data_IF_975720361258
#
_entry.id   IF_975720361258
#
_cell.length_a   1.000
_cell.length_b   1.000
_cell.length_c   1.000
_cell.angle_alpha   90.00
_cell.angle_beta   90.00
_cell.angle_gamma   90.00
#
_symmetry.space_group_name_H-M   'P 1'
#
loop_
_entity.id
_entity.type
_entity.pdbx_description
1 polymer ?
#
# COMPACT_ATOMS: atom_id res chain seq x y z
N UNK A 1 34.92 -15.88 -17.77
CA UNK A 1 34.08 -14.46 -17.06
C UNK A 1 34.42 -13.37 -17.26
N UNK A 2 32.84 -13.15 -17.69
CA UNK A 2 32.76 -11.68 -17.14
C UNK A 2 31.23 -11.87 -16.38
N UNK A 3 31.00 -11.56 -15.02
CA UNK A 3 29.59 -10.92 -14.42
C UNK A 3 29.00 -11.15 -14.97
N UNK A 4 27.79 -12.36 -15.03
CA UNK A 4 26.01 -11.73 -15.57
C UNK A 4 25.27 -11.61 -14.20
N UNK A 5 25.62 -10.42 -13.91
CA UNK A 5 24.29 -9.85 -12.62
C UNK A 5 23.33 -10.11 -13.63
N UNK A 6 22.69 -10.90 -13.88
CA UNK A 6 21.55 -10.60 -14.53
C UNK A 6 20.52 -10.28 -13.45
N UNK A 7 20.07 -8.88 -13.14
CA UNK A 7 19.47 -8.22 -12.52
C UNK A 7 18.27 -8.78 -12.76
N UNK A 8 17.35 -9.86 -12.27
CA UNK A 8 15.73 -10.51 -11.96
C UNK A 8 15.02 -9.44 -11.79
N UNK A 9 14.63 -8.52 -12.63
CA UNK A 9 13.83 -7.53 -13.05
C UNK A 9 12.65 -8.32 -12.89
N UNK A 10 12.11 -8.31 -11.72
CA UNK A 10 11.29 -9.25 -11.72
C UNK A 10 10.25 -8.48 -11.32
N UNK A 11 9.13 -8.58 -13.21
CA UNK A 11 8.15 -7.82 -13.49
C UNK A 11 6.97 -8.68 -12.64
N UNK A 12 6.65 -8.92 -11.48
CA UNK A 12 5.95 -9.11 -11.16
C UNK A 12 4.87 -7.46 -10.77
N UNK A 13 3.93 -7.98 -11.63
CA UNK A 13 3.32 -6.92 -11.55
C UNK A 13 2.92 -5.82 -9.84
N UNK A 14 2.90 -4.48 -9.81
CA UNK A 14 3.33 -3.60 -8.59
C UNK A 14 2.11 -4.58 -7.35
N UNK A 15 2.52 -5.00 -6.75
CA UNK A 15 1.88 -5.87 -6.24
C UNK A 15 2.35 -5.50 -4.32
N UNK A 16 1.91 -5.60 -3.23
CA UNK A 16 2.64 -5.33 -1.84
C UNK A 16 3.40 -6.82 -1.75
N UNK A 17 4.14 -6.33 -0.67
CA UNK A 17 4.99 -8.18 -0.57
C UNK A 17 4.18 -8.33 0.83
N UNK A 18 4.42 -10.10 0.60
CA UNK A 18 3.18 -10.59 1.10
C UNK A 18 3.08 -10.16 3.12
N UNK A 19 4.06 -9.74 3.57
CA UNK A 19 4.45 -9.17 4.81
C UNK A 19 3.62 -7.49 4.90
N UNK A 20 3.93 -7.11 3.93
CA UNK A 20 2.98 -5.40 4.37
C UNK A 20 1.61 -5.93 3.96
N UNK A 21 1.37 -6.80 3.11
CA UNK A 21 -0.19 -7.41 2.42
C UNK A 21 -1.11 -7.67 3.57
N UNK A 22 0.13 -8.68 4.76
CA UNK A 22 -0.71 -9.40 5.78
C UNK A 22 -1.15 -8.41 6.87
N UNK A 23 0.40 -7.61 6.84
CA UNK A 23 -0.08 -5.98 7.91
C UNK A 23 -1.09 -5.28 7.62
N UNK A 24 -1.20 -4.81 6.22
CA UNK A 24 -2.57 -4.25 5.92
C UNK A 24 -4.14 -4.62 5.99
N UNK A 25 -3.76 -6.16 5.92
CA UNK A 25 -5.21 -7.26 6.18
C UNK A 25 -5.61 -7.22 8.09
N UNK A 26 -4.56 -7.11 8.65
CA UNK A 26 -4.61 -7.51 9.65
C UNK A 26 -5.14 -5.80 10.54
N UNK A 27 -5.23 -4.67 9.78
CA UNK A 27 -5.59 -3.38 10.39
C UNK A 27 -7.08 -3.39 9.74
N UNK A 28 -7.65 -2.75 11.18
CA UNK A 28 -9.58 -2.98 11.11
C UNK A 28 -10.08 -2.02 10.10
N UNK A 29 -10.92 -1.95 9.31
CA UNK A 29 -10.86 -1.14 7.87
C UNK A 29 -10.59 -1.46 7.01
N UNK A 30 -9.50 -2.19 6.38
CA UNK A 30 -8.69 -2.55 5.66
C UNK A 30 -8.94 -3.94 5.03
N UNK A 31 -9.75 -4.35 4.46
CA UNK A 31 -10.06 -5.25 3.75
C UNK A 31 -9.28 -5.45 2.29
N UNK A 32 -9.45 -6.89 1.61
CA UNK A 32 -8.55 -7.13 0.09
C UNK A 32 -9.00 -6.67 -0.55
N UNK A 33 -10.24 -5.97 -1.09
CA UNK A 33 -10.78 -4.46 -1.79
C UNK A 33 -9.84 -3.64 -1.79
N UNK A 34 -9.67 -3.08 -0.68
CA UNK A 34 -9.08 -2.22 -0.57
C UNK A 34 -7.23 -2.06 -1.27
N UNK A 35 -6.90 -3.13 -0.82
CA UNK A 35 -5.26 -3.40 -1.04
C UNK A 35 -5.34 -3.67 -2.63
N UNK A 36 -6.54 -4.68 -2.93
CA UNK A 36 -6.42 -4.05 -4.31
C UNK A 36 -6.46 -2.88 -5.30
N UNK A 37 -7.18 -2.28 -4.82
CA UNK A 37 -7.78 -0.59 -5.45
C UNK A 37 -6.04 0.22 -4.93
N UNK A 38 -5.63 0.31 -4.20
CA UNK A 38 -4.34 0.94 -4.22
C UNK A 38 -3.45 0.22 -5.16
N UNK A 39 -3.10 -1.41 -5.34
CA UNK A 39 -2.26 -2.16 -6.25
C UNK A 39 -2.74 -1.58 -7.44
N UNK A 40 -4.23 -1.43 -7.91
CA UNK A 40 -4.57 -1.01 -9.53
C UNK A 40 -4.25 0.29 -9.02
N UNK A 41 -4.04 1.19 -8.28
CA UNK A 41 -3.74 2.42 -8.36
C UNK A 41 -1.69 3.15 -8.42
N UNK A 42 -1.36 1.74 -8.95
CA UNK A 42 0.30 1.41 -9.15
C UNK A 42 1.04 1.57 -7.77
N UNK A 43 0.19 1.42 -6.46
CA UNK A 43 0.65 1.57 -4.92
C UNK A 43 0.93 0.29 -4.53
N UNK A 44 2.16 -0.05 -4.80
CA UNK A 44 2.63 -1.38 -3.85
C UNK A 44 3.33 -1.75 -3.25
N UNK A 45 4.05 -0.79 -2.65
CA UNK A 45 4.51 -0.78 -1.60
C UNK A 45 4.47 0.00 -0.12
N UNK A 46 4.21 0.10 0.98
CA UNK A 46 3.96 0.78 2.09
C UNK A 46 4.89 2.30 2.13
N UNK A 47 6.05 2.14 1.39
CA UNK A 47 7.07 3.12 1.26
C UNK A 47 6.66 4.20 0.29
N UNK A 48 6.09 3.56 -0.95
CA UNK A 48 5.05 4.14 -1.63
C UNK A 48 4.28 5.35 -1.19
N UNK A 49 3.70 4.43 -0.57
CA UNK A 49 2.23 5.03 0.03
C UNK A 49 2.45 6.13 1.15
N UNK A 50 3.83 5.77 1.66
CA UNK A 50 4.13 7.12 3.02
C UNK A 50 4.78 8.26 1.94
N UNK A 51 5.66 7.76 0.94
CA UNK A 51 5.86 8.88 -0.07
C UNK A 51 5.03 9.69 -0.83
N UNK A 52 4.01 8.89 -1.11
CA UNK A 52 2.60 9.91 -2.22
C UNK A 52 2.12 10.24 -1.36
N UNK A 53 1.82 9.76 0.18
CA UNK A 53 0.78 10.19 1.36
C UNK A 53 -0.66 10.16 1.20
N UNK A 54 -1.18 8.92 2.36
CA UNK A 54 -1.95 8.25 2.62
C UNK A 54 -3.47 9.50 1.96
N UNK A 55 -3.41 10.68 2.22
CA UNK A 55 -4.23 11.72 1.49
C UNK A 55 -4.32 11.59 0.12
N UNK A 56 -2.86 11.89 -0.63
CA UNK A 56 -3.10 11.96 -1.88
C UNK A 56 -3.77 10.70 -2.69
N UNK A 57 -3.38 9.54 -1.93
CA UNK A 57 -4.09 8.17 -2.46
C UNK A 57 -5.17 8.56 -2.32
N UNK A 58 -5.56 8.59 -1.12
CA UNK A 58 -7.34 8.38 -1.02
C UNK A 58 -8.27 9.04 -2.08
N UNK A 59 -7.54 10.40 -2.50
CA UNK A 59 -8.26 11.33 -3.23
C UNK A 59 -8.14 10.98 -4.44
N UNK A 60 -7.11 10.51 -5.27
CA UNK A 60 -7.12 10.07 -6.20
C UNK A 60 -8.30 8.93 -6.59
N UNK A 61 -7.78 8.00 -5.28
CA UNK A 61 -9.20 6.71 -5.37
C UNK A 61 -10.71 6.65 -5.10
N UNK A 62 -10.68 8.14 -4.62
CA UNK A 62 -12.13 8.58 -4.69
C UNK A 62 -13.19 9.09 -5.51
N UNK A 63 -13.40 8.46 -5.64
CA UNK A 63 -14.47 8.87 -7.30
C UNK A 63 -15.73 9.64 -6.00
N UNK A 64 -16.16 10.41 -7.14
CA UNK A 64 -17.44 10.93 -6.44
C UNK A 64 -18.49 9.93 -6.33
N UNK A 65 -19.29 9.68 -5.25
CA UNK A 65 -19.84 8.82 -5.09
C UNK A 65 -19.77 7.20 -3.75
N UNK A 66 -18.18 7.28 -3.63
CA UNK A 66 -17.32 6.50 -2.74
C UNK A 66 -16.95 7.46 -0.98
N UNK A 67 -17.24 8.76 -1.07
CA UNK A 67 -16.40 9.72 -0.11
C UNK A 67 -17.06 8.76 0.88
N UNK A 68 -18.11 8.39 2.10
CA UNK A 68 -17.96 7.92 3.31
C UNK A 68 -16.87 6.94 3.36
N UNK A 69 -16.67 5.66 2.85
CA UNK A 69 -16.52 4.36 3.11
C UNK A 69 -14.55 5.10 3.02
N UNK A 70 -14.17 5.36 2.00
CA UNK A 70 -12.73 5.94 2.19
C UNK A 70 -11.84 6.73 2.90
N UNK A 71 -13.31 7.56 3.46
CA UNK A 71 -12.92 8.43 4.88
C UNK A 71 -12.32 7.45 6.14
N UNK A 72 -13.33 6.43 6.59
CA UNK A 72 -12.51 5.23 7.51
C UNK A 72 -11.41 4.29 7.09
N UNK A 73 -11.67 4.54 5.69
CA UNK A 73 -10.24 3.89 5.23
C UNK A 73 -8.67 4.51 5.45
N UNK A 74 -9.62 6.17 5.26
CA UNK A 74 -8.12 6.79 5.10
C UNK A 74 -7.31 6.57 6.76
N UNK A 75 -8.15 6.59 8.20
CA UNK A 75 -7.73 6.39 9.09
C UNK A 75 -7.21 5.08 9.48
N UNK A 76 -7.43 3.94 8.85
CA UNK A 76 -7.40 2.77 9.17
C UNK A 76 -5.71 2.73 8.32
N UNK A 77 -5.92 3.22 7.10
CA UNK A 77 -4.36 3.56 6.45
C UNK A 77 -3.26 3.82 7.06
N UNK A 78 -3.42 5.62 7.64
CA UNK A 78 -2.59 6.07 7.86
C UNK A 78 -2.14 5.33 9.52
N UNK A 79 -3.30 4.18 10.42
CA UNK A 79 -2.54 3.64 11.25
C UNK A 79 -1.85 2.39 11.08
N UNK A 80 -1.81 1.67 9.92
CA UNK A 80 -1.24 0.87 9.68
C UNK A 80 -0.08 1.10 9.11
N UNK A 81 0.33 2.24 8.57
CA UNK A 81 1.52 2.89 8.69
C UNK A 81 2.22 3.20 9.11
N UNK A 82 1.97 4.20 10.53
CA UNK A 82 2.40 4.81 11.98
C UNK A 82 2.92 2.99 11.87
N UNK A 83 1.93 1.97 12.43
CA UNK A 83 2.61 0.93 13.11
C UNK A 83 3.80 -0.03 12.19
N UNK A 84 3.92 0.12 10.52
CA UNK A 84 4.36 -0.15 9.85
C UNK A 84 6.04 0.37 10.14
N UNK A 85 5.80 1.62 10.38
CA UNK A 85 6.96 2.71 10.22
C UNK A 85 7.72 2.50 11.46
N UNK A 86 7.17 2.31 12.62
CA UNK A 86 7.17 2.14 14.25
C UNK A 86 7.93 0.61 14.14
N UNK A 87 7.50 -0.35 13.89
CA UNK A 87 8.40 -1.64 13.26
C UNK A 87 9.60 -1.84 12.10
N UNK A 88 9.39 -0.63 11.94
CA UNK A 88 10.67 -0.88 10.80
C UNK A 88 11.89 0.28 11.14
N UNK A 89 11.44 1.34 11.60
CA UNK A 89 12.63 1.23 12.29
C UNK A 89 13.39 1.26 13.68
N UNK A 90 13.49 0.00 14.58
CA UNK A 90 13.94 -0.14 15.60
C UNK A 90 15.11 -1.41 15.00
#
# INVERSE_FOLDING_TARGET
MPDLMSHASSTASPRFADAERRHLLKTPGLGPIVIERLEAAGISSMATLHRLGVETVVCALCTPGTNLAWRNRRNALQQALTSYLHRSGA
#
